data_IF_994932424884
#
_entry.id   IF_994932424884
#
_cell.length_a   1.000
_cell.length_b   1.000
_cell.length_c   1.000
_cell.angle_alpha   90.00
_cell.angle_beta   90.00
_cell.angle_gamma   90.00
#
_symmetry.space_group_name_H-M   'P 1'
#
loop_
_entity.id
_entity.type
_entity.pdbx_description
1 polymer ?
#
# COMPACT_ATOMS: atom_id res chain seq x y z
N UNK A 1 -60.02 -30.31 59.67
CA UNK A 1 -61.08 -29.11 60.17
C UNK A 1 -59.97 -28.15 59.67
N UNK A 2 -60.84 -27.23 58.55
CA UNK A 2 -61.07 -25.79 58.46
C UNK A 2 -59.03 -25.42 58.02
N UNK A 3 -59.04 -25.25 56.72
CA UNK A 3 -59.04 -24.06 55.49
C UNK A 3 -57.82 -22.53 55.79
N UNK A 4 -57.21 -22.58 54.72
CA UNK A 4 -57.08 -21.26 54.21
C UNK A 4 -56.26 -21.39 53.18
N UNK A 5 -56.97 -20.48 51.63
CA UNK A 5 -56.36 -20.55 50.36
C UNK A 5 -55.33 -19.19 50.25
N UNK A 6 -54.49 -19.45 49.15
CA UNK A 6 -53.71 -18.19 48.78
C UNK A 6 -53.52 -18.59 47.35
N UNK A 7 -54.12 -18.07 46.70
CA UNK A 7 -53.63 -18.03 44.90
C UNK A 7 -52.45 -17.19 44.88
N UNK A 8 -51.63 -17.51 43.90
CA UNK A 8 -51.07 -16.42 42.74
C UNK A 8 -49.91 -16.86 41.49
N UNK A 9 -50.96 -16.94 40.16
CA UNK A 9 -49.98 -16.26 39.37
C UNK A 9 -49.01 -17.48 38.43
N UNK A 10 -49.56 -17.87 37.17
CA UNK A 10 -48.84 -18.30 36.06
C UNK A 10 -48.38 -17.09 35.51
N UNK A 11 -47.30 -16.51 35.38
CA UNK A 11 -46.49 -15.67 34.60
C UNK A 11 -45.25 -16.78 33.59
N UNK A 12 -45.97 -17.04 32.43
CA UNK A 12 -44.97 -17.12 31.63
C UNK A 12 -44.23 -16.13 31.18
N UNK A 13 -43.08 -16.52 30.92
CA UNK A 13 -41.69 -15.71 30.13
C UNK A 13 -41.58 -16.11 28.96
N UNK A 14 -41.86 -15.34 28.10
CA UNK A 14 -41.09 -15.92 26.43
C UNK A 14 -40.25 -16.21 26.33
N UNK A 15 -40.12 -17.19 25.32
CA UNK A 15 -38.73 -17.14 24.74
C UNK A 15 -38.28 -15.65 24.31
N UNK A 16 -36.86 -15.25 24.66
CA UNK A 16 -36.17 -14.79 24.16
C UNK A 16 -35.52 -14.98 22.82
N UNK A 17 -35.96 -14.30 21.94
CA UNK A 17 -35.77 -14.59 20.44
C UNK A 17 -34.10 -13.59 20.61
N UNK A 18 -33.07 -15.02 20.25
CA UNK A 18 -31.64 -13.92 20.24
C UNK A 18 -31.44 -13.13 18.77
N UNK A 19 -31.60 -11.39 19.23
CA UNK A 19 -31.78 -10.63 18.52
C UNK A 19 -30.39 -9.95 18.47
N UNK A 20 -29.95 -10.05 17.19
CA UNK A 20 -28.74 -9.09 16.91
C UNK A 20 -27.27 -9.90 17.58
N UNK A 21 -26.57 -10.49 17.11
CA UNK A 21 -25.61 -10.52 17.27
C UNK A 21 -25.05 -9.73 15.85
N UNK A 22 -24.45 -8.55 15.75
CA UNK A 22 -23.52 -7.57 14.76
C UNK A 22 -21.85 -8.49 15.06
N UNK A 23 -21.93 -9.75 14.59
CA UNK A 23 -20.93 -10.12 14.31
C UNK A 23 -20.35 -9.36 12.78
N UNK A 24 -18.87 -8.82 13.03
CA UNK A 24 -18.76 -8.53 11.31
C UNK A 24 -18.32 -10.06 10.55
N UNK A 25 -19.34 -9.66 9.54
CA UNK A 25 -19.51 -10.67 8.28
C UNK A 25 -17.53 -11.05 7.65
N UNK A 26 -17.17 -11.16 8.43
CA UNK A 26 -15.34 -11.40 7.88
C UNK A 26 -15.18 -12.92 8.45
N UNK A 27 -14.25 -13.46 7.77
CA UNK A 27 -13.51 -14.58 8.63
C UNK A 27 -11.83 -14.30 8.66
N UNK A 28 -11.40 -14.50 9.31
CA UNK A 28 -9.83 -14.18 9.77
C UNK A 28 -8.86 -15.69 9.82
N UNK A 29 -8.07 -15.52 9.11
CA UNK A 29 -6.74 -17.03 9.57
C UNK A 29 -5.42 -16.05 9.37
N UNK A 30 -4.64 -17.05 10.13
CA UNK A 30 -3.42 -17.31 9.66
C UNK A 30 -2.54 -18.63 9.78
N UNK A 31 -1.46 -18.19 8.98
CA UNK A 31 -0.33 -19.44 8.32
C UNK A 31 0.75 -19.15 9.03
N UNK A 32 1.54 -19.85 9.19
CA UNK A 32 3.22 -19.96 9.56
C UNK A 32 3.71 -20.69 8.22
N UNK A 33 5.23 -19.86 7.68
CA UNK A 33 5.51 -20.49 6.51
C UNK A 33 6.61 -20.40 6.90
N UNK A 34 7.59 -21.79 6.27
CA UNK A 34 8.81 -21.84 7.40
C UNK A 34 8.59 -22.17 8.67
N UNK A 35 8.18 -22.61 9.98
CA UNK A 35 7.64 -22.72 10.70
C UNK A 35 9.05 -24.01 11.26
N UNK A 36 9.25 -23.33 12.82
CA UNK A 36 10.65 -24.33 13.27
C UNK A 36 12.17 -24.04 12.29
N UNK A 37 12.20 -22.47 11.69
CA UNK A 37 13.27 -22.22 11.19
C UNK A 37 13.21 -20.55 11.48
N UNK A 38 14.76 -19.98 11.47
CA UNK A 38 15.19 -18.85 11.54
C UNK A 38 14.49 -17.79 10.87
N UNK A 39 14.13 -18.69 9.40
CA UNK A 39 12.82 -17.70 8.60
C UNK A 39 11.49 -17.99 8.80
N UNK A 40 11.12 -18.35 9.73
CA UNK A 40 9.61 -18.72 10.74
C UNK A 40 8.81 -16.75 10.37
N UNK A 41 7.93 -16.77 9.71
CA UNK A 41 6.79 -16.15 9.61
C UNK A 41 5.45 -15.92 9.04
N UNK A 42 4.77 -15.23 9.91
CA UNK A 42 3.07 -15.22 9.95
C UNK A 42 2.45 -14.57 8.32
N UNK A 43 1.94 -15.08 7.79
CA UNK A 43 0.79 -14.67 6.68
C UNK A 43 -0.49 -14.66 7.41
N UNK A 44 -0.95 -13.09 7.24
CA UNK A 44 -2.78 -13.27 8.11
C UNK A 44 -3.70 -12.83 6.77
N UNK A 45 -5.12 -13.62 6.77
CA UNK A 45 -5.52 -13.39 5.56
C UNK A 45 -7.02 -12.72 6.71
N UNK A 46 -7.50 -11.83 6.06
CA UNK A 46 -9.09 -11.62 5.94
C UNK A 46 -9.79 -11.57 4.86
N UNK A 47 -11.13 -12.23 5.39
CA UNK A 47 -11.79 -12.26 3.70
C UNK A 47 -12.89 -11.72 4.23
N UNK A 48 -13.77 -11.27 3.68
CA UNK A 48 -15.30 -10.56 3.57
C UNK A 48 -16.20 -11.43 3.02
N UNK A 49 -17.57 -11.36 3.73
CA UNK A 49 -18.92 -11.80 2.32
C UNK A 49 -18.80 -11.80 0.84
N UNK A 50 -18.57 -10.09 0.95
CA UNK A 50 -18.51 -9.56 -0.75
C UNK A 50 -17.53 -10.24 -1.55
N UNK A 51 -17.80 -10.40 -2.63
CA UNK A 51 -16.99 -10.55 -3.89
C UNK A 51 -16.19 -9.45 -4.00
N UNK A 52 -14.91 -9.82 -3.87
CA UNK A 52 -14.07 -8.77 -4.50
C UNK A 52 -12.76 -8.84 -4.94
N UNK A 53 -11.98 -7.51 -4.78
CA UNK A 53 -10.28 -8.50 -5.35
C UNK A 53 -9.58 -8.30 -4.02
N UNK A 54 -8.06 -9.44 -4.64
CA UNK A 54 -7.38 -10.05 -3.98
C UNK A 54 -6.04 -8.75 -3.62
N UNK A 55 -5.93 -7.95 -2.10
CA UNK A 55 -4.88 -7.06 -1.92
C UNK A 55 -3.88 -8.22 -0.85
N UNK A 56 -2.43 -8.30 -1.49
CA UNK A 56 -1.65 -8.48 -0.51
C UNK A 56 -0.59 -7.29 -0.19
N UNK A 57 -0.24 -6.58 1.31
CA UNK A 57 0.53 -5.97 1.77
C UNK A 57 1.31 -6.94 2.74
N UNK A 58 2.91 -6.62 2.17
CA UNK A 58 3.70 -6.53 2.70
C UNK A 58 4.93 -5.42 3.09
N UNK A 59 5.27 -6.31 4.54
CA UNK A 59 5.94 -5.32 5.50
C UNK A 59 7.72 -6.13 5.54
N UNK A 60 8.31 -5.33 6.28
CA UNK A 60 9.62 -5.80 6.97
C UNK A 60 10.65 -6.71 5.94
N UNK A 61 10.63 -6.50 4.93
CA UNK A 61 11.42 -6.90 3.89
C UNK A 61 13.04 -6.57 4.88
N UNK A 62 13.12 -5.57 5.16
CA UNK A 62 14.08 -5.41 5.97
C UNK A 62 13.72 -4.98 7.31
N UNK A 63 14.80 -5.56 8.08
CA UNK A 63 13.79 -5.27 9.68
C UNK A 63 14.26 -4.11 10.43
N UNK A 64 15.30 -3.27 9.62
CA UNK A 64 15.24 -1.62 9.72
C UNK A 64 14.50 -0.72 9.55
N UNK A 65 13.76 -1.26 9.16
CA UNK A 65 12.03 -0.24 8.09
C UNK A 65 11.38 0.00 8.95
N UNK A 66 11.09 0.24 10.24
CA UNK A 66 10.35 0.42 11.21
C UNK A 66 8.89 0.48 10.84
N UNK A 67 9.03 1.44 10.27
CA UNK A 67 7.30 2.24 10.29
C UNK A 67 6.60 0.92 8.80
N UNK A 68 7.32 0.10 7.88
CA UNK A 68 6.60 -0.19 7.12
C UNK A 68 5.61 -1.50 7.86
N UNK A 69 6.82 -2.22 8.61
CA UNK A 69 6.55 -3.31 9.39
C UNK A 69 5.25 -3.46 10.07
N UNK A 70 5.60 -1.86 11.20
CA UNK A 70 4.45 -1.85 12.42
C UNK A 70 3.30 -1.50 11.65
N UNK A 71 2.80 -0.71 9.83
CA UNK A 71 1.87 -0.29 9.34
C UNK A 71 1.00 -1.95 9.03
N UNK A 72 2.01 -2.62 8.37
CA UNK A 72 1.36 -4.23 8.12
C UNK A 72 0.74 -4.47 8.91
N UNK A 73 1.42 -5.03 10.31
CA UNK A 73 1.02 -5.67 11.35
C UNK A 73 -0.60 -4.52 11.64
N UNK A 74 -0.84 -3.56 11.22
CA UNK A 74 -1.75 -2.92 12.07
C UNK A 74 -2.91 -3.17 10.92
N UNK A 75 -2.56 -3.22 9.38
CA UNK A 75 -3.56 -3.65 8.31
C UNK A 75 -3.94 -5.09 8.30
N UNK A 76 -2.96 -5.91 9.29
CA UNK A 76 -3.42 -7.50 9.18
C UNK A 76 -4.73 -7.09 10.24
N UNK A 77 -4.83 -6.58 11.04
CA UNK A 77 -6.07 -6.14 11.66
C UNK A 77 -7.24 -5.49 11.16
N UNK A 78 -7.06 -4.78 10.21
CA UNK A 78 -8.11 -4.25 8.93
C UNK A 78 -9.70 -5.18 9.00
N UNK A 79 -10.82 -4.61 9.27
CA UNK A 79 -12.17 -5.27 8.92
C UNK A 79 -12.73 -4.49 7.01
N UNK A 80 -12.82 -5.13 6.21
CA UNK A 80 -12.58 -5.08 4.90
C UNK A 80 -14.08 -5.60 4.47
N UNK A 81 -14.43 -4.43 3.33
CA UNK A 81 -16.17 -5.03 3.14
C UNK A 81 -16.37 -5.35 2.11
N UNK A 82 -15.34 -5.85 1.38
CA UNK A 82 -15.23 -6.98 -0.06
C UNK A 82 -13.82 -7.73 0.16
N UNK A 83 -13.87 -8.67 -0.67
CA UNK A 83 -12.50 -9.64 -1.54
C UNK A 83 -11.68 -9.96 -0.36
N UNK A 84 -10.57 -9.76 -0.25
CA UNK A 84 -9.69 -10.54 0.85
C UNK A 84 -8.28 -9.97 0.96
N UNK A 85 -8.09 -9.77 1.98
CA UNK A 85 -6.65 -9.23 2.45
C UNK A 85 -5.39 -9.56 2.93
N UNK A 86 -4.89 -9.75 2.46
CA UNK A 86 -3.31 -10.88 2.82
C UNK A 86 -2.64 -9.73 2.91
N UNK A 87 -2.08 -10.70 4.53
CA UNK A 87 -0.66 -9.34 4.80
C UNK A 87 0.56 -10.42 5.19
N UNK A 88 2.01 -9.78 5.22
CA UNK A 88 2.68 -9.96 5.59
C UNK A 88 3.93 -9.31 6.20
N UNK A 89 3.52 -9.10 7.85
CA UNK A 89 4.14 -7.95 8.09
C UNK A 89 5.77 -8.07 8.50
N UNK A 90 5.77 -9.40 8.88
CA UNK A 90 7.17 -9.42 9.08
C UNK A 90 7.98 -10.24 8.05
N UNK A 91 8.34 -10.18 6.92
CA UNK A 91 8.46 -10.77 5.81
C UNK A 91 10.18 -11.59 5.82
N UNK A 92 10.59 -10.65 6.87
CA UNK A 92 12.08 -11.42 7.06
C UNK A 92 11.94 -11.06 8.87
N UNK A 93 11.31 -11.93 9.30
CA UNK A 93 11.12 -11.98 10.72
C UNK A 93 12.26 -11.59 11.81
N UNK A 94 13.27 -12.83 11.24
CA UNK A 94 14.61 -12.46 11.71
C UNK A 94 15.19 -11.28 11.69
N UNK A 95 15.65 -10.73 10.56
CA UNK A 95 15.85 -9.38 10.33
C UNK A 95 15.14 -7.82 11.41
N UNK A 96 13.74 -8.48 11.35
CA UNK A 96 13.18 -7.50 12.03
C UNK A 96 13.11 -7.43 13.33
N UNK A 97 13.39 -8.67 14.27
CA UNK A 97 13.63 -8.90 15.62
C UNK A 97 15.20 -8.36 16.15
N UNK A 98 15.90 -8.12 14.92
CA UNK A 98 17.47 -7.88 15.07
C UNK A 98 17.66 -6.31 14.88
N UNK A 99 16.24 -5.49 14.04
CA UNK A 99 16.03 -4.30 13.31
C UNK A 99 17.62 -4.29 12.55
N UNK A 100 18.08 -4.99 11.57
CA UNK A 100 18.95 -5.02 10.93
C UNK A 100 18.02 -4.93 9.33
N UNK A 101 18.98 -4.69 8.59
CA UNK A 101 18.26 -4.66 6.84
C UNK A 101 18.19 -5.95 6.66
N UNK A 102 18.84 -7.08 7.04
CA UNK A 102 18.97 -8.08 6.44
C UNK A 102 19.20 -9.02 7.97
N UNK A 103 19.10 -10.74 7.65
CA UNK A 103 19.22 -11.47 9.08
C UNK A 103 20.83 -11.42 8.73
N UNK A 104 21.28 -12.59 9.98
CA UNK A 104 22.38 -13.26 10.07
C UNK A 104 23.03 -13.80 8.75
N UNK A 105 22.17 -14.04 7.74
CA UNK A 105 22.90 -14.46 6.37
C UNK A 105 23.41 -13.42 5.70
N UNK A 106 23.20 -12.16 6.18
CA UNK A 106 23.63 -10.99 4.77
C UNK A 106 22.72 -10.91 3.72
N UNK A 107 22.02 -11.61 3.52
CA UNK A 107 21.53 -11.47 2.28
C UNK A 107 20.28 -10.88 1.87
N UNK A 108 20.29 -9.68 1.06
CA UNK A 108 19.43 -8.83 0.79
C UNK A 108 18.35 -9.63 0.46
N UNK A 109 16.93 -9.77 1.11
CA UNK A 109 16.05 -10.43 0.68
C UNK A 109 15.43 -9.87 -0.82
N UNK A 110 15.19 -8.45 -0.56
CA UNK A 110 14.39 -7.81 -2.18
C UNK A 110 15.74 -7.82 -3.10
N UNK A 111 16.33 -8.90 -3.24
CA UNK A 111 17.26 -8.89 -4.24
C UNK A 111 16.91 -10.54 -4.98
N UNK A 112 16.32 -11.37 -4.80
CA UNK A 112 15.99 -12.40 -4.54
C UNK A 112 14.40 -12.91 -5.50
N UNK A 113 13.99 -11.88 -6.22
CA UNK A 113 12.86 -12.16 -6.35
C UNK A 113 12.99 -11.55 -8.20
N UNK A 114 13.98 -12.45 -8.97
CA UNK A 114 14.28 -12.49 -9.88
C UNK A 114 12.66 -12.50 -11.03
N UNK A 115 12.17 -11.83 -12.09
CA UNK A 115 11.06 -11.78 -13.21
C UNK A 115 11.29 -13.11 -14.27
N UNK A 116 10.42 -14.01 -14.08
CA UNK A 116 10.27 -15.20 -14.91
C UNK A 116 11.27 -16.51 -14.14
N UNK A 117 11.98 -15.96 -13.41
CA UNK A 117 12.79 -17.02 -12.86
C UNK A 117 12.31 -17.22 -11.24
N UNK A 118 12.30 -18.65 -10.70
CA UNK A 118 12.38 -19.29 -9.31
C UNK A 118 13.30 -18.12 -8.38
N UNK A 119 12.45 -17.65 -7.23
CA UNK A 119 14.02 -17.12 -5.75
C UNK A 119 14.41 -18.04 -5.70
N UNK A 120 15.76 -17.51 -5.34
CA UNK A 120 16.88 -18.24 -4.93
C UNK A 120 17.07 -18.52 -3.56
N UNK A 121 16.27 -18.32 -2.46
CA UNK A 121 16.63 -18.24 -0.99
C UNK A 121 15.20 -18.97 -0.60
N UNK A 122 15.18 -19.73 -0.04
CA UNK A 122 14.14 -20.74 0.77
C UNK A 122 12.85 -19.64 1.52
N UNK A 123 13.66 -18.63 2.01
CA UNK A 123 12.29 -17.60 2.45
C UNK A 123 11.98 -16.70 0.80
N UNK A 124 11.89 -16.66 0.16
CA UNK A 124 12.11 -15.48 -0.98
C UNK A 124 11.03 -16.75 -2.00
N UNK A 125 11.83 -17.75 -1.72
CA UNK A 125 10.55 -19.19 -2.74
C UNK A 125 9.31 -19.19 -1.59
N UNK A 126 9.00 -19.03 -0.43
CA UNK A 126 7.80 -19.55 0.74
C UNK A 126 6.69 -18.22 0.48
N UNK A 127 8.07 -16.85 0.65
CA UNK A 127 7.07 -15.86 0.15
C UNK A 127 6.27 -15.47 -1.28
N UNK A 128 7.04 -16.09 -2.28
CA UNK A 128 6.40 -15.74 -3.64
C UNK A 128 5.72 -17.23 -4.10
N UNK A 129 6.25 -18.27 -3.10
CA UNK A 129 4.66 -19.31 -3.03
C UNK A 129 3.43 -18.61 -2.40
N UNK A 130 3.71 -17.95 -1.82
CA UNK A 130 2.35 -17.16 -1.25
C UNK A 130 1.40 -15.99 -1.91
N UNK A 131 2.42 -15.51 -2.75
CA UNK A 131 1.79 -14.67 -3.86
C UNK A 131 1.41 -15.91 -4.75
N UNK A 132 1.48 -16.34 -5.15
CA UNK A 132 1.67 -17.38 -6.64
C UNK A 132 -0.04 -17.69 -5.49
N UNK A 133 0.18 -18.19 -4.74
CA UNK A 133 -1.47 -18.99 -4.31
C UNK A 133 -2.34 -17.95 -3.97
N UNK A 134 -2.23 -17.11 -3.53
CA UNK A 134 -3.40 -16.27 -3.55
C UNK A 134 -3.72 -15.42 -4.69
N UNK A 135 -2.74 -15.19 -5.70
CA UNK A 135 -2.85 -14.39 -6.81
C UNK A 135 -3.99 -13.14 -6.91
N UNK A 136 -2.92 -11.94 -6.31
CA UNK A 136 -3.63 -10.74 -6.02
C UNK A 136 -3.62 -10.40 -7.34
N UNK A 137 -5.11 -9.03 -7.16
CA UNK A 137 -4.91 -8.35 -7.88
C UNK A 137 -4.15 -6.63 -7.44
N UNK A 138 -3.84 -6.84 -6.13
CA UNK A 138 -3.39 -5.71 -5.81
C UNK A 138 -1.94 -6.42 -4.81
N UNK A 139 -0.74 -5.77 -5.16
CA UNK A 139 0.36 -5.76 -4.14
C UNK A 139 0.93 -4.89 -3.61
N UNK A 140 1.32 -4.74 -2.73
CA UNK A 140 1.93 -3.37 -2.05
C UNK A 140 2.90 -3.33 -0.96
N UNK A 141 4.68 -3.10 -1.25
CA UNK A 141 5.21 -3.06 -0.79
C UNK A 141 5.96 -2.26 0.35
N UNK A 142 6.14 -1.95 1.74
CA UNK A 142 6.46 -1.32 2.56
C UNK A 142 7.81 -0.88 2.84
N UNK A 143 8.57 -0.11 2.54
CA UNK A 143 9.80 0.06 2.84
C UNK A 143 10.11 1.41 3.30
N UNK A 144 11.34 1.81 3.84
CA UNK A 144 11.85 3.07 3.96
C UNK A 144 13.06 3.82 3.32
N UNK A 145 13.19 4.39 2.95
CA UNK A 145 14.74 4.73 2.20
C UNK A 145 15.87 6.04 3.60
N UNK A 146 16.37 6.09 3.25
CA UNK A 146 17.76 7.22 4.35
C UNK A 146 17.88 8.51 3.45
N UNK A 147 17.15 8.40 1.72
CA UNK A 147 17.57 9.48 1.38
C UNK A 147 16.12 9.59 0.47
N UNK A 148 15.84 11.48 0.40
CA UNK A 148 14.58 11.74 -0.38
C UNK A 148 14.68 11.56 -1.96
N UNK A 149 13.20 10.62 -2.54
CA UNK A 149 13.67 10.92 -4.34
C UNK A 149 13.99 12.02 -5.06
N UNK A 150 14.53 12.36 -6.20
CA UNK A 150 14.41 12.88 -6.99
C UNK A 150 14.86 12.74 -8.03
N UNK A 151 14.00 12.08 -8.77
CA UNK A 151 14.26 11.02 -10.13
C UNK A 151 15.57 10.37 -10.45
N UNK A 152 15.65 10.12 -9.24
CA UNK A 152 17.00 9.06 -9.58
C UNK A 152 17.28 8.59 -7.97
N UNK A 153 17.72 7.11 -8.01
CA UNK A 153 18.16 6.53 -7.00
C UNK A 153 18.89 6.77 -6.27
N UNK A 154 19.81 7.86 -6.63
CA UNK A 154 21.15 8.69 -6.24
C UNK A 154 20.87 9.39 -4.72
N UNK A 155 20.15 9.92 -4.68
CA UNK A 155 19.85 10.98 -3.35
C UNK A 155 19.19 9.76 -2.63
N UNK A 156 18.31 8.62 -3.10
CA UNK A 156 17.79 8.23 -1.94
C UNK A 156 16.10 7.76 -3.30
N UNK A 157 15.01 6.87 -2.41
CA UNK A 157 13.65 6.84 -2.77
C UNK A 157 12.65 6.84 -1.77
N UNK A 158 12.92 7.53 -0.64
CA UNK A 158 12.21 8.20 0.29
C UNK A 158 10.82 9.26 0.10
N UNK A 159 10.53 9.17 0.48
CA UNK A 159 8.81 9.66 0.07
C UNK A 159 8.66 9.86 -1.41
N UNK A 160 8.28 8.55 -1.84
CA UNK A 160 8.09 8.08 -3.17
C UNK A 160 7.17 7.06 -3.00
N UNK A 161 5.74 7.14 -3.93
CA UNK A 161 5.37 5.62 -4.80
C UNK A 161 5.76 5.32 -6.10
N UNK A 162 6.50 3.94 -5.88
CA UNK A 162 6.41 3.71 -7.42
C UNK A 162 5.47 2.24 -7.55
N UNK A 163 5.18 2.48 -9.01
CA UNK A 163 4.05 2.12 -9.34
C UNK A 163 4.12 0.91 -10.54
N UNK A 164 3.72 -0.16 -10.53
CA UNK A 164 3.48 -0.59 -12.06
C UNK A 164 3.15 -0.10 -13.51
N UNK A 165 3.46 -0.36 -14.70
CA UNK A 165 3.50 0.55 -15.75
C UNK A 165 1.80 0.66 -16.10
N UNK A 166 1.11 1.21 -15.71
CA UNK A 166 0.00 1.29 -16.10
C UNK A 166 -0.58 3.01 -16.27
N UNK A 167 -1.62 3.19 -16.76
CA UNK A 167 -1.99 4.20 -16.35
C UNK A 167 -3.34 4.22 -15.16
N UNK A 168 -3.63 2.79 -14.90
CA UNK A 168 -4.66 2.81 -13.60
C UNK A 168 -3.63 2.98 -12.35
N UNK A 169 -2.49 2.40 -12.33
CA UNK A 169 -1.71 2.36 -11.48
C UNK A 169 -1.19 3.98 -10.99
N UNK A 170 -0.68 4.52 -12.00
CA UNK A 170 -0.04 6.02 -12.28
C UNK A 170 -1.18 6.65 -11.33
N UNK A 171 -2.44 6.73 -12.07
CA UNK A 171 -3.72 7.66 -11.58
C UNK A 171 -3.51 7.64 -9.98
N UNK A 172 -3.52 6.28 -9.82
CA UNK A 172 -3.98 5.72 -7.73
C UNK A 172 -3.04 5.88 -7.55
N UNK A 173 -1.68 6.16 -7.74
CA UNK A 173 -0.46 6.59 -7.04
C UNK A 173 -0.10 8.37 -7.06
N UNK A 174 -0.72 8.79 -7.65
CA UNK A 174 -0.56 10.15 -7.98
C UNK A 174 -2.00 10.60 -7.29
N UNK A 175 -2.63 10.23 -6.93
CA UNK A 175 -4.18 10.45 -6.27
C UNK A 175 -3.87 10.46 -4.29
N UNK A 176 -3.41 9.08 -4.79
CA UNK A 176 -3.02 8.62 -2.50
C UNK A 176 -1.68 9.99 -2.47
N UNK A 177 -0.81 10.20 -3.37
CA UNK A 177 0.81 11.25 -2.84
C UNK A 177 -0.18 12.49 -2.88
N UNK A 178 -0.79 12.87 -3.47
CA UNK A 178 -1.55 14.31 -3.59
C UNK A 178 -2.78 14.58 -2.23
N UNK A 179 -2.97 13.38 -2.07
CA UNK A 179 -4.80 13.63 -0.56
C UNK A 179 -3.56 13.13 0.38
N UNK A 180 -2.26 12.65 0.71
CA UNK A 180 -1.19 12.81 1.96
C UNK A 180 -0.76 13.60 1.78
N UNK A 181 -0.29 14.48 1.03
CA UNK A 181 0.44 15.76 0.52
C UNK A 181 -0.06 16.63 1.68
N UNK A 182 -1.37 17.08 0.42
CA UNK A 182 -2.10 18.18 0.47
C UNK A 182 -2.94 18.14 2.54
N UNK A 183 -3.18 16.66 3.08
CA UNK A 183 -3.96 16.81 4.35
C UNK A 183 -2.61 16.83 5.60
N UNK A 184 -1.92 15.55 4.87
CA UNK A 184 -0.88 15.65 6.24
C UNK A 184 0.36 15.55 6.03
N UNK A 185 0.98 15.71 4.70
CA UNK A 185 2.38 16.34 5.01
C UNK A 185 2.82 17.81 4.96
N UNK A 186 2.48 18.33 6.26
CA UNK A 186 2.86 19.97 6.72
C UNK A 186 4.29 20.35 6.18
N UNK A 187 5.25 19.39 6.45
CA UNK A 187 6.73 20.03 6.13
C UNK A 187 7.36 20.02 4.52
N UNK A 188 7.19 20.87 4.48
CA UNK A 188 7.75 21.46 2.78
C UNK A 188 9.47 20.90 2.49
N UNK A 189 9.47 19.93 0.88
CA UNK A 189 10.29 19.04 0.79
C UNK A 189 10.51 17.79 1.29
N UNK A 190 9.54 17.29 1.99
CA UNK A 190 8.90 16.36 2.56
C UNK A 190 7.64 15.44 1.48
N UNK A 191 7.06 15.94 0.68
CA UNK A 191 6.02 15.75 -0.24
C UNK A 191 6.54 14.59 -1.22
N UNK A 192 5.65 13.65 -0.87
CA UNK A 192 5.58 12.24 -1.90
C UNK A 192 5.51 12.52 -3.14
N UNK A 193 6.12 11.79 -4.20
CA UNK A 193 6.49 12.04 -5.52
C UNK A 193 5.40 10.56 -5.76
N UNK A 194 5.42 10.83 -7.39
CA UNK A 194 5.38 9.18 -7.87
C UNK A 194 6.48 8.86 -8.97
N UNK A 195 6.70 7.46 -9.30
CA UNK A 195 7.25 7.04 -10.68
C UNK A 195 6.87 5.93 -10.67
N UNK A 196 7.59 5.80 -12.41
CA UNK A 196 6.93 4.09 -12.92
C UNK A 196 8.05 3.37 -12.32
N UNK A 197 7.94 1.74 -12.42
CA UNK A 197 8.76 0.87 -12.09
C UNK A 197 10.33 1.04 -13.08
N UNK A 198 11.07 0.75 -12.96
CA UNK A 198 12.64 0.63 -13.77
C UNK A 198 12.29 -0.87 -14.25
N UNK A 199 12.69 -0.49 -15.74
CA UNK A 199 12.40 -2.02 -16.38
C UNK A 199 13.23 -2.50 -16.34
N UNK A 200 13.13 -4.13 -16.47
CA UNK A 200 14.18 -5.26 -16.34
C UNK A 200 15.50 -4.87 -16.44
N UNK A 201 15.56 -4.42 -17.87
CA UNK A 201 17.15 -3.99 -18.42
C UNK A 201 17.89 -3.34 -16.87
N UNK A 202 17.03 -2.05 -15.89
CA UNK A 202 17.61 -1.02 -15.06
C UNK A 202 17.86 -2.01 -13.89
N UNK A 203 18.69 -1.29 -13.26
CA UNK A 203 18.56 -1.79 -11.45
C UNK A 203 17.70 -0.77 -11.07
N UNK A 204 17.11 -0.99 -9.57
CA UNK A 204 17.51 -2.26 -8.93
C UNK A 204 16.80 -3.50 -9.92
N UNK A 205 17.21 -4.88 -9.94
CA UNK A 205 16.55 -6.09 -9.92
C UNK A 205 16.41 -6.71 -8.96
N UNK A 206 15.44 -7.93 -9.09
CA UNK A 206 15.07 -8.71 -8.16
C UNK A 206 14.28 -8.05 -7.03
N UNK A 207 13.05 -7.34 -6.89
CA UNK A 207 11.94 -6.73 -6.29
C UNK A 207 10.85 -7.33 -6.27
N UNK A 208 10.36 -7.46 -4.90
CA UNK A 208 9.01 -8.19 -4.72
C UNK A 208 8.21 -7.55 -5.66
N UNK A 209 8.04 -6.42 -5.91
CA UNK A 209 6.58 -5.67 -6.23
C UNK A 209 6.83 -6.29 -8.05
N UNK A 210 8.36 -5.68 -8.46
CA UNK A 210 8.49 -5.70 -9.84
C UNK A 210 7.90 -7.22 -10.27
N UNK A 211 8.66 -8.65 -9.51
CA UNK A 211 8.19 -10.09 -9.69
C UNK A 211 6.43 -10.16 -9.82
N UNK A 212 5.90 -9.64 -8.58
CA UNK A 212 3.99 -9.77 -8.70
C UNK A 212 3.42 -8.77 -9.57
N UNK A 213 4.16 -7.95 -10.11
CA UNK A 213 4.00 -6.58 -11.05
C UNK A 213 3.39 -7.30 -12.95
N UNK A 214 5.18 -8.73 -13.08
CA UNK A 214 5.47 -9.04 -14.35
C UNK A 214 4.95 -10.43 -14.38
N UNK A 215 5.16 -11.07 -13.23
CA UNK A 215 4.93 -12.29 -13.55
C UNK A 215 3.50 -12.65 -12.95
N UNK A 216 2.63 -12.39 -12.73
CA UNK A 216 1.43 -12.44 -11.97
C UNK A 216 0.33 -11.26 -12.60
N UNK A 217 1.17 -10.72 -12.75
CA UNK A 217 0.04 -8.72 -13.93
C UNK A 217 -0.60 -8.32 -12.54
N UNK A 218 -0.24 -8.48 -11.37
CA UNK A 218 -0.83 -7.51 -10.32
C UNK A 218 -0.43 -5.94 -10.46
N UNK A 219 -1.69 -4.93 -10.19
CA UNK A 219 -1.37 -4.05 -9.80
C UNK A 219 -0.28 -4.02 -8.55
N UNK A 220 0.90 -3.06 -8.73
CA UNK A 220 1.71 -3.71 -7.56
C UNK A 220 2.40 -1.94 -7.59
N UNK A 221 2.69 -1.78 -6.51
CA UNK A 221 3.25 -0.44 -5.47
C UNK A 221 4.10 -1.00 -4.33
N UNK A 222 5.29 0.05 -4.40
CA UNK A 222 6.07 0.36 -3.36
C UNK A 222 6.34 1.60 -3.11
N UNK A 223 5.96 1.61 -1.43
CA UNK A 223 6.05 3.05 -0.69
C UNK A 223 7.07 2.91 -0.24
N UNK A 224 7.86 4.03 0.35
CA UNK A 224 9.19 4.99 0.83
C UNK A 224 8.80 5.76 1.14
N UNK A 225 9.10 5.60 2.56
CA UNK A 225 9.32 6.92 3.65
C UNK A 225 10.55 7.09 3.81
N UNK A 226 10.47 8.88 4.15
CA UNK A 226 12.26 8.91 5.04
C UNK A 226 12.23 8.21 6.12
N UNK A 227 13.02 7.79 6.43
CA UNK A 227 13.98 7.29 7.43
C UNK A 227 14.51 8.08 8.22
N UNK A 228 15.10 9.39 8.12
CA UNK A 228 15.96 9.90 8.45
C UNK A 228 14.92 11.60 8.13
N UNK A 229 14.27 11.98 9.39
CA UNK A 229 13.50 12.75 9.62
C UNK A 229 12.24 13.06 10.66
N UNK A 230 11.21 12.49 9.76
CA UNK A 230 9.97 12.51 10.18
C UNK A 230 10.34 11.72 11.53
N UNK A 231 9.30 11.24 12.79
CA UNK A 231 9.35 10.70 13.87
C UNK A 231 8.48 9.29 12.98
N UNK A 232 8.90 7.92 13.83
CA UNK A 232 8.07 6.82 13.51
C UNK A 232 6.65 6.79 13.22
N UNK A 233 5.67 7.82 14.47
CA UNK A 233 4.23 8.09 14.09
C UNK A 233 4.25 8.61 12.77
N UNK A 234 4.43 9.68 12.92
CA UNK A 234 4.37 10.18 11.45
C UNK A 234 4.85 9.46 9.70
N UNK A 235 5.81 8.28 10.14
CA UNK A 235 6.11 7.32 8.99
C UNK A 235 4.71 6.44 9.04
N UNK A 236 4.47 5.95 10.14
CA UNK A 236 3.23 5.07 10.09
C UNK A 236 2.12 6.04 9.83
N UNK A 237 1.75 6.96 10.02
CA UNK A 237 0.82 7.85 9.65
C UNK A 237 0.59 7.67 8.15
N UNK A 238 1.72 8.14 7.65
CA UNK A 238 1.71 8.60 6.32
C UNK A 238 1.31 7.14 5.47
N UNK A 239 2.44 6.06 5.68
CA UNK A 239 2.12 4.81 5.44
C UNK A 239 0.72 3.95 5.54
N UNK A 240 0.13 4.34 6.58
CA UNK A 240 -1.34 3.75 6.69
C UNK A 240 -2.13 4.70 5.76
N UNK A 241 -2.29 6.08 5.45
CA UNK A 241 -3.22 7.06 4.40
C UNK A 241 -2.67 6.26 3.45
N UNK A 242 -1.42 6.17 2.86
CA UNK A 242 -1.33 5.90 1.49
C UNK A 242 -1.66 4.35 1.18
N UNK A 243 -1.54 3.52 1.69
CA UNK A 243 -2.14 2.26 1.58
C UNK A 243 -3.78 2.40 1.70
N UNK A 244 -4.63 3.02 2.41
CA UNK A 244 -5.63 3.21 2.46
C UNK A 244 -6.39 3.93 1.16
N UNK A 245 -5.63 4.99 0.44
CA UNK A 245 -6.25 5.56 -0.63
C UNK A 245 -6.05 5.03 -1.89
N UNK A 246 -4.45 3.85 -1.76
CA UNK A 246 -4.38 2.54 -2.71
C UNK A 246 -5.15 1.67 -2.74
N UNK A 247 -6.11 1.40 -1.95
CA UNK A 247 -6.89 0.04 -2.09
C UNK A 247 -8.69 0.59 -1.22
N UNK A 248 -8.94 1.84 -1.19
CA UNK A 248 -10.04 2.37 -0.40
C UNK A 248 -11.15 2.00 -1.31
N UNK A 249 -11.41 2.47 -3.03
CA UNK A 249 -11.97 1.63 -3.69
C UNK A 249 -12.33 0.37 -4.21
N UNK A 250 -11.34 -0.63 -2.97
CA UNK A 250 -11.62 -1.90 -3.89
C UNK A 250 -11.92 -2.48 -2.54
N UNK A 251 -11.95 -2.38 -1.50
CA UNK A 251 -11.38 -2.93 -0.09
C UNK A 251 -12.94 -2.63 0.82
N UNK A 252 -12.81 -1.00 0.29
CA UNK A 252 -14.54 -0.74 1.13
C UNK A 252 -15.67 0.00 0.71
N UNK A 253 -16.26 -0.41 1.21
CA UNK A 253 -17.83 0.56 0.29
C UNK A 253 -18.14 1.80 0.44
N UNK A 254 -17.87 2.86 -0.42
CA UNK A 254 -17.71 3.76 -0.17
C UNK A 254 -18.89 4.41 -0.19
N UNK A 255 -19.13 4.80 1.01
CA UNK A 255 -20.33 5.86 1.42
C UNK A 255 -21.21 6.63 0.55
N UNK A 256 -22.50 5.91 0.24
CA UNK A 256 -22.71 7.01 -0.69
C UNK A 256 -23.53 7.42 0.16
N UNK A 257 -23.53 9.13 0.11
CA UNK A 257 -24.25 9.57 1.04
C UNK A 257 -25.73 9.94 -0.19
N UNK A 258 -26.43 9.12 -0.16
CA UNK A 258 -27.48 9.38 -1.04
C UNK A 258 -28.05 10.52 -0.54
N UNK A 259 -28.21 12.22 -0.60
CA UNK A 259 -28.98 12.86 -0.68
C UNK A 259 -29.96 12.99 -1.10
N UNK A 260 -30.96 12.34 -0.79
CA UNK A 260 -32.44 12.36 -1.53
C UNK A 260 -32.81 13.56 -1.17
N UNK A 261 -32.76 14.68 -1.42
CA UNK A 261 -33.73 16.01 -1.35
C UNK A 261 -34.27 16.21 -2.55
N UNK A 262 -35.37 15.57 -2.51
CA UNK A 262 -36.69 16.04 -3.95
C UNK A 262 -37.06 16.98 -2.81
N UNK A 263 -37.12 18.33 -3.98
CA UNK A 263 -37.73 19.72 -3.92
C UNK A 263 -37.59 20.86 -4.64
N UNK A 264 -37.77 20.87 -5.18
CA UNK A 264 -38.72 21.88 -6.34
C UNK A 264 -38.58 22.70 -7.01
N UNK A 265 -37.90 22.93 -8.45
CA UNK A 265 -38.43 23.68 -9.71
C UNK A 265 -37.85 25.45 -9.70
N UNK A 266 -37.34 25.93 -10.93
CA UNK A 266 -37.68 27.10 -11.53
C UNK A 266 -36.79 27.97 -11.26
N UNK A 267 -36.20 28.75 -12.30
CA UNK A 267 -36.68 29.23 -13.43
C UNK A 267 -35.22 29.75 -14.47
N UNK A 268 -36.12 30.09 -15.97
CA UNK A 268 -34.65 29.70 -16.99
C UNK A 268 -34.52 31.46 -17.40
N UNK A 269 -33.76 31.02 -18.56
CA UNK A 269 -33.64 32.05 -19.61
C UNK A 269 -32.26 33.14 -19.14
N UNK A 270 -31.53 33.80 -20.22
CA UNK A 270 -31.21 33.93 -21.47
C UNK A 270 -30.15 34.19 -21.82
N UNK A 271 -29.10 33.66 -22.69
CA UNK A 271 -28.99 34.03 -24.05
C UNK A 271 -27.91 34.97 -24.82
N UNK A 272 -27.02 34.70 -25.39
CA UNK A 272 -26.56 35.43 -26.52
C UNK A 272 -24.89 35.71 -26.76
N UNK A 273 -23.73 35.33 -27.38
CA UNK A 273 -23.23 35.68 -28.63
C UNK A 273 -22.16 36.44 -28.08
N UNK A 274 -20.82 36.47 -28.09
CA UNK A 274 -20.54 36.10 -29.36
C UNK A 274 -18.79 36.83 -29.82
N UNK A 275 -18.66 36.51 -30.46
CA UNK A 275 -17.41 37.30 -31.45
C UNK A 275 -15.54 36.77 -31.53
N UNK A 276 -15.15 36.48 -32.43
CA UNK A 276 -13.92 35.97 -32.67
C UNK A 276 -12.72 36.78 -33.34
N UNK A 277 -11.57 36.82 -33.22
CA UNK A 277 -10.77 37.07 -33.97
C UNK A 277 -9.99 38.64 -34.00
N UNK A 278 -8.97 38.39 -33.92
CA UNK A 278 -7.45 39.12 -34.51
C UNK A 278 -6.10 38.91 -34.41
N UNK A 279 -5.48 38.48 -35.28
CA UNK A 279 -4.04 39.08 -35.85
C UNK A 279 -3.18 38.77 -34.40
N UNK A 280 -1.54 37.81 -34.65
CA UNK A 280 -0.72 37.94 -35.45
C UNK A 280 -0.07 39.20 -35.23
N UNK A 281 1.38 39.27 -34.74
CA UNK A 281 2.53 39.37 -35.99
C UNK A 281 3.53 39.39 -34.75
N UNK A 282 4.83 38.39 -35.38
CA UNK A 282 6.22 38.61 -35.58
C UNK A 282 6.50 39.22 -34.02
N UNK A 283 8.33 38.38 -33.94
CA UNK A 283 9.74 38.54 -34.62
C UNK A 283 10.38 37.65 -33.88
N UNK A 284 11.23 37.32 -35.11
CA UNK A 284 12.80 36.14 -34.63
C UNK A 284 13.69 36.56 -33.87
N UNK A 285 14.58 35.86 -33.62
CA UNK A 285 15.87 36.07 -32.66
C UNK A 285 16.73 35.25 -31.60
N UNK A 286 16.99 34.08 -31.12
CA UNK A 286 18.59 34.20 -32.05
C UNK A 286 19.04 32.59 -31.65
N UNK A 287 20.40 32.63 -31.74
CA UNK A 287 20.89 31.13 -32.01
C UNK A 287 21.82 31.14 -31.13
N UNK A 288 22.10 29.66 -30.69
CA UNK A 288 23.28 29.37 -30.62
C UNK A 288 23.13 27.77 -29.47
N UNK A 289 23.59 26.56 -30.34
CA UNK A 289 24.68 26.16 -30.10
C UNK A 289 25.60 26.21 -29.55
N UNK A 290 25.84 25.12 -28.36
CA UNK A 290 27.57 24.48 -28.07
C UNK A 290 26.92 23.41 -27.33
N UNK A 291 28.20 22.40 -27.79
CA UNK A 291 28.09 20.63 -27.70
C UNK A 291 28.79 20.18 -26.28
N UNK A 292 28.52 19.27 -26.60
CA UNK A 292 29.11 17.98 -25.62
C UNK A 292 30.37 18.12 -24.55
N UNK A 293 30.41 17.95 -23.58
CA UNK A 293 31.37 17.20 -23.17
C UNK A 293 31.40 15.91 -21.99
N UNK A 294 32.06 14.95 -22.09
CA UNK A 294 32.00 13.68 -20.90
C UNK A 294 32.03 13.85 -19.51
N UNK A 295 31.73 12.48 -19.04
CA UNK A 295 31.63 11.38 -17.65
C UNK A 295 33.39 11.98 -17.00
N UNK A 296 32.50 11.95 -15.94
CA UNK A 296 33.39 11.64 -14.75
C UNK A 296 32.56 10.62 -13.55
N UNK A 297 32.84 9.07 -13.59
CA UNK A 297 32.67 8.51 -12.55
C UNK A 297 33.46 8.39 -11.62
N UNK A 298 33.09 8.60 -10.19
CA UNK A 298 33.48 8.55 -9.27
C UNK A 298 33.07 7.46 -7.50
N UNK A 299 33.73 6.77 -7.57
CA UNK A 299 33.27 5.77 -6.39
C UNK A 299 32.91 5.78 -5.12
N UNK A 300 32.08 5.85 -4.22
CA UNK A 300 31.92 5.50 -2.70
C UNK A 300 31.98 4.33 -2.37
N UNK A 301 32.57 3.57 -2.08
CA UNK A 301 32.57 2.47 -0.99
C UNK A 301 32.92 2.66 0.33
N UNK A 302 32.87 2.41 1.18
CA UNK A 302 32.83 2.49 2.80
C UNK A 302 31.75 2.80 3.53
N UNK A 303 31.70 2.26 4.28
CA UNK A 303 32.29 1.81 5.39
C UNK A 303 30.83 0.82 5.81
N UNK A 304 31.66 -0.95 6.37
CA UNK A 304 31.14 -1.58 7.36
C UNK A 304 32.48 -1.77 8.48
N UNK A 305 31.73 -1.75 9.57
CA UNK A 305 32.95 -1.92 10.80
C UNK A 305 31.66 -1.50 12.02
#
# INVERSE_FOLDING_TARGET
MLTAAASCALAGIAGADPSAESGSDLSRQSSQILEGTDHETTVYETVANADGPTVLVIGGIHGNEVAGYEVASAIAEWEIDAGTLVTIPHANAEAVEQRTRTGDDGVDLNRQFAEGEEPTTNLAQALWNVAENYDPDVVIDLHESIGIYAGGPVDGVGQAIFHSDSTETATDAEQAADTVNRNHVDERGLEFTTDTFAKPENEPSGLFVHKAARDLNAQSFLIETLSRGPDLETRINWHTRLVTNLIEEELFETETTTDDSTGDTSDASDDSTGDTADASDDSAGDTADDSDDETVIEQCRADAS
#
